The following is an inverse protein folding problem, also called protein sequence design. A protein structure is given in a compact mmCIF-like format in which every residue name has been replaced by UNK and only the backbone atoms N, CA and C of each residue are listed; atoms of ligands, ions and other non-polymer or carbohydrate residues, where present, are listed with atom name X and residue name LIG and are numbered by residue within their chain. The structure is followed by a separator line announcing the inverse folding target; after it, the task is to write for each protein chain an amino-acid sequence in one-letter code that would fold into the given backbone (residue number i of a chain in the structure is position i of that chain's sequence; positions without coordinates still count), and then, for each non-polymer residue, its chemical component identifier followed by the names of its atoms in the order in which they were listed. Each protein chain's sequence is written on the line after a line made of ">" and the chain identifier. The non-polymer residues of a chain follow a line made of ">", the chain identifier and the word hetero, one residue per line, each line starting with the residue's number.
data_IF_771309752378
#
_entry.id   IF_771309752378
#
_cell.length_a   1.000
_cell.length_b   1.000
_cell.length_c   1.000
_cell.angle_alpha   90.00
_cell.angle_beta   90.00
_cell.angle_gamma   90.00
#
_symmetry.space_group_name_H-M   'P 1'
#
loop_
_entity.id
_entity.type
_entity.pdbx_description
1 polymer ?
#
# COMPACT_ATOMS: atom_id res chain seq x y z
N UNK A 1 -18.24 2.81 -5.01
CA UNK A 1 -17.34 2.40 -5.88
C UNK A 1 -17.57 0.70 -5.98
N UNK A 2 -17.72 -0.20 -6.73
CA UNK A 2 -18.12 -1.88 -6.35
C UNK A 2 -16.44 -2.17 -6.02
N UNK A 3 -16.55 -2.95 -4.99
CA UNK A 3 -15.34 -4.18 -4.44
C UNK A 3 -14.12 -4.34 -5.79
N UNK A 4 -15.04 -4.77 -6.92
CA UNK A 4 -14.11 -5.43 -8.07
C UNK A 4 -13.34 -3.93 -8.89
N UNK A 5 -13.93 -3.16 -8.98
CA UNK A 5 -13.80 -1.61 -9.73
C UNK A 5 -12.46 -1.35 -8.87
N UNK A 6 -12.94 -1.34 -7.88
CA UNK A 6 -11.29 -1.02 -6.92
C UNK A 6 -10.26 -1.43 -7.03
N UNK A 7 -10.77 -2.90 -6.76
CA UNK A 7 -9.72 -3.91 -6.84
C UNK A 7 -8.79 -3.72 -8.52
N UNK A 8 -9.62 -3.72 -9.10
CA UNK A 8 -8.97 -3.60 -10.87
C UNK A 8 -8.50 -2.34 -10.71
N UNK A 9 -8.80 -0.96 -10.07
CA UNK A 9 -8.27 -0.08 -9.46
C UNK A 9 -7.21 0.34 -8.60
N UNK A 10 -7.23 -0.28 -7.43
CA UNK A 10 -5.87 -0.30 -6.75
C UNK A 10 -4.99 -1.07 -6.88
N UNK A 11 -4.58 -1.20 -8.13
CA UNK A 11 -3.47 -2.47 -8.96
C UNK A 11 -2.32 -1.16 -8.27
N UNK A 12 -1.78 -1.34 -7.09
CA UNK A 12 0.22 -1.27 -6.43
C UNK A 12 0.60 -1.39 -7.97
N UNK A 13 1.75 -0.23 -8.34
CA UNK A 13 2.82 -0.28 -8.79
C UNK A 13 2.66 0.63 -10.55
N UNK A 14 0.91 1.20 -10.67
CA UNK A 14 0.99 1.56 -11.64
C UNK A 14 0.96 2.85 -11.53
N UNK A 15 2.21 3.66 -11.89
CA UNK A 15 2.67 5.41 -11.08
C UNK A 15 1.60 6.43 -11.88
N UNK A 16 1.06 6.08 -13.53
CA UNK A 16 0.72 7.29 -14.51
C UNK A 16 -0.77 6.87 -15.32
N UNK A 17 -1.14 7.63 -15.82
CA UNK A 17 -2.46 7.37 -16.97
C UNK A 17 -1.96 6.66 -17.59
N UNK A 18 -0.76 6.57 -17.68
CA UNK A 18 -0.15 5.56 -19.84
C UNK A 18 -0.09 4.05 -18.88
N UNK A 19 -0.08 3.72 -17.83
CA UNK A 19 0.33 2.60 -17.18
C UNK A 19 -1.00 2.38 -17.11
N UNK A 20 -1.73 3.03 -16.51
CA UNK A 20 -3.31 2.60 -16.25
C UNK A 20 -4.01 2.28 -17.48
N UNK A 21 -3.86 2.78 -18.19
CA UNK A 21 -4.71 2.55 -19.62
C UNK A 21 -4.01 0.99 -20.17
N UNK A 22 -2.44 0.57 -19.90
CA UNK A 22 -2.45 -0.35 -20.70
C UNK A 22 -2.89 -1.28 -19.81
N UNK A 23 -2.74 -0.71 -18.51
CA UNK A 23 -3.32 -1.94 -17.75
C UNK A 23 -4.72 -2.53 -18.48
N UNK A 24 -5.27 -1.52 -18.43
CA UNK A 24 -7.12 -1.84 -18.50
C UNK A 24 -7.02 -2.42 -20.21
N UNK A 25 -6.47 -2.26 -20.94
CA UNK A 25 -6.03 -2.26 -22.01
C UNK A 25 -5.45 -4.03 -22.08
N UNK A 26 -4.51 -4.56 -21.48
CA UNK A 26 -4.73 -5.64 -21.02
C UNK A 26 -5.88 -6.81 -20.08
N UNK A 27 -6.27 -5.98 -19.16
CA UNK A 27 -7.22 -6.69 -18.79
C UNK A 27 -8.64 -7.15 -19.46
N UNK A 28 -8.58 -6.15 -20.59
CA UNK A 28 -10.38 -6.43 -21.41
C UNK A 28 -10.04 -6.90 -22.65
N UNK A 29 -8.57 -7.44 -23.14
CA UNK A 29 -8.26 -7.79 -24.38
C UNK A 29 -8.82 -9.14 -24.71
N UNK A 30 -9.26 -10.26 -24.40
CA UNK A 30 -9.53 -10.87 -24.48
C UNK A 30 -10.88 -12.20 -23.79
N UNK A 31 -11.84 -13.28 -24.17
CA UNK A 31 -12.32 -13.77 -24.13
C UNK A 31 -11.89 -14.22 -22.40
N UNK A 32 -12.63 -14.04 -21.13
CA UNK A 32 -12.17 -14.66 -20.11
C UNK A 32 -12.97 -16.06 -19.75
N UNK A 33 -12.47 -16.94 -19.74
CA UNK A 33 -12.90 -18.09 -19.08
C UNK A 33 -13.42 -18.24 -17.80
N UNK A 34 -13.09 -19.18 -16.94
CA UNK A 34 -14.51 -19.26 -15.56
C UNK A 34 -13.15 -19.75 -14.88
N UNK A 35 -11.77 -19.60 -15.30
CA UNK A 35 -10.68 -20.65 -14.60
C UNK A 35 -9.52 -19.10 -14.18
N UNK A 36 -9.40 -19.13 -12.50
CA UNK A 36 -8.54 -17.98 -12.14
C UNK A 36 -6.96 -18.45 -12.32
N UNK A 37 -6.61 -19.93 -12.65
CA UNK A 37 -5.22 -20.38 -13.23
C UNK A 37 -5.09 -19.97 -14.22
N UNK A 38 -6.12 -20.21 -15.21
CA UNK A 38 -5.58 -19.77 -16.98
C UNK A 38 -5.80 -18.23 -17.13
N UNK A 39 -6.66 -17.79 -16.28
CA UNK A 39 -7.04 -16.28 -16.47
C UNK A 39 -5.76 -15.71 -16.14
N UNK A 40 -4.76 -15.77 -14.59
CA UNK A 40 -3.91 -15.24 -13.96
C UNK A 40 -2.33 -15.45 -15.09
N UNK A 41 -2.64 -17.23 -15.68
CA UNK A 41 -1.25 -16.95 -16.59
C UNK A 41 -1.53 -16.01 -18.07
N UNK A 42 -2.79 -16.09 -18.49
CA UNK A 42 -3.07 -15.21 -19.79
C UNK A 42 -2.92 -14.08 -19.13
N UNK A 43 -3.17 -12.93 -18.12
CA UNK A 43 -2.76 -12.26 -18.15
C UNK A 43 -1.61 -11.63 -17.68
N UNK A 44 -0.56 -12.29 -17.21
CA UNK A 44 0.83 -12.53 -16.86
C UNK A 44 1.50 -12.00 -18.16
N UNK A 45 1.21 -13.32 -19.17
CA UNK A 45 1.80 -12.99 -20.44
C UNK A 45 1.30 -11.81 -21.46
N UNK A 46 0.61 -11.25 -21.03
CA UNK A 46 -0.25 -10.05 -21.90
C UNK A 46 0.49 -8.62 -21.17
N UNK A 47 0.60 -8.98 -19.67
CA UNK A 47 1.37 -7.73 -19.33
C UNK A 47 2.70 -7.23 -19.47
N UNK A 48 3.40 -8.77 -19.34
CA UNK A 48 4.89 -8.55 -19.78
C UNK A 48 4.99 -8.20 -21.14
N UNK A 49 4.11 -8.12 -22.22
CA UNK A 49 3.90 -7.93 -23.64
C UNK A 49 3.92 -5.92 -23.75
N UNK A 50 2.89 -5.78 -22.72
CA UNK A 50 2.87 -4.31 -22.41
C UNK A 50 3.37 -3.43 -21.55
N UNK A 51 4.67 -4.35 -21.75
CA UNK A 51 5.46 -3.83 -20.01
C UNK A 51 4.67 -2.77 -18.77
N UNK A 52 3.80 -4.15 -18.10
CA UNK A 52 2.87 -3.81 -17.23
C UNK A 52 3.61 -4.81 -15.89
N UNK A 53 3.72 -4.37 -14.85
CA UNK A 53 4.70 -4.80 -13.93
C UNK A 53 3.48 -6.16 -13.11
N UNK A 54 4.54 -7.44 -13.72
CA UNK A 54 3.70 -8.68 -13.19
C UNK A 54 3.05 -8.82 -11.51
N UNK A 55 3.78 -8.05 -10.99
CA UNK A 55 2.97 -7.65 -9.63
C UNK A 55 1.85 -6.88 -9.44
N UNK A 56 1.34 -6.12 -10.23
CA UNK A 56 -0.11 -5.62 -10.86
C UNK A 56 -1.18 -6.60 -10.95
N UNK A 57 -0.44 -7.92 -11.39
CA UNK A 57 -1.54 -8.77 -12.21
C UNK A 57 -1.41 -9.54 -10.74
N UNK A 58 -0.71 -9.86 -9.59
CA UNK A 58 -0.93 -10.52 -8.55
C UNK A 58 -1.83 -10.14 -7.59
N UNK A 59 -1.46 -8.56 -7.56
CA UNK A 59 -2.56 -7.77 -6.69
C UNK A 59 -3.77 -7.87 -7.38
N UNK A 60 -4.19 -7.60 -8.45
CA UNK A 60 -5.31 -7.66 -9.17
C UNK A 60 -6.36 -9.14 -8.87
N UNK A 61 -5.28 -9.75 -8.89
CA UNK A 61 -5.98 -11.45 -8.77
C UNK A 61 -6.40 -11.54 -7.39
N UNK A 62 -5.23 -11.12 -6.56
CA UNK A 62 -5.87 -11.30 -4.61
C UNK A 62 -6.79 -10.73 -4.90
N UNK A 63 -7.00 -9.33 -5.33
CA UNK A 63 -8.47 -8.57 -4.46
C UNK A 63 -9.94 -9.29 -5.29
N UNK A 64 -9.60 -9.68 -6.30
CA UNK A 64 -10.48 -9.84 -7.04
C UNK A 64 -11.23 -11.80 -6.94
N UNK A 65 -10.47 -12.43 -6.64
CA UNK A 65 -10.44 -13.86 -6.92
C UNK A 65 -11.96 -14.06 -6.39
N UNK A 66 -12.12 -13.54 -5.05
CA UNK A 66 -13.43 -13.48 -3.89
C UNK A 66 -14.17 -13.10 -4.46
N UNK A 67 -14.28 -11.84 -5.73
CA UNK A 67 -15.74 -11.15 -6.04
C UNK A 67 -16.43 -12.56 -6.61
N UNK A 68 -16.11 -13.01 -7.80
CA UNK A 68 -17.07 -14.10 -8.39
C UNK A 68 -15.92 -14.84 -9.09
N UNK A 69 -16.06 -15.27 -10.70
CA UNK A 69 -15.52 -16.11 -11.77
C UNK A 69 -14.78 -14.61 -12.50
N UNK A 70 -13.79 -14.98 -13.28
CA UNK A 70 -12.70 -13.84 -13.88
C UNK A 70 -13.68 -13.30 -14.76
N UNK A 71 -14.69 -14.00 -15.49
CA UNK A 71 -15.36 -13.70 -16.82
C UNK A 71 -16.09 -12.50 -16.19
N UNK A 72 -16.89 -12.72 -15.03
CA UNK A 72 -18.01 -12.10 -14.11
C UNK A 72 -17.22 -10.26 -13.99
N UNK A 73 -15.83 -10.45 -13.38
CA UNK A 73 -14.83 -9.46 -13.14
C UNK A 73 -14.21 -8.79 -14.07
N UNK A 74 -14.22 -9.31 -15.69
CA UNK A 74 -13.86 -8.42 -16.18
C UNK A 74 -15.44 -8.18 -17.32
N UNK A 75 -16.23 -8.54 -17.04
CA UNK A 75 -17.30 -8.17 -17.69
C UNK A 75 -17.45 -6.96 -16.99
N UNK A 76 -17.62 -6.90 -15.55
CA UNK A 76 -18.29 -5.84 -14.53
C UNK A 76 -16.99 -4.64 -14.66
N UNK A 77 -15.65 -4.83 -14.84
CA UNK A 77 -14.91 -3.39 -15.02
C UNK A 77 -14.89 -3.08 -16.36
N UNK A 78 -15.35 -4.11 -17.91
CA UNK A 78 -15.86 -3.66 -18.69
C UNK A 78 -17.08 -2.55 -18.66
N UNK A 79 -17.99 -2.92 -17.86
CA UNK A 79 -19.39 -1.64 -17.88
C UNK A 79 -18.57 -0.32 -17.24
N UNK A 80 -17.70 0.11 -16.93
CA UNK A 80 -17.06 1.31 -16.92
C UNK A 80 -16.06 1.84 -18.05
N UNK A 81 -15.48 1.17 -18.82
CA UNK A 81 -15.12 1.16 -19.65
C UNK A 81 -14.15 2.53 -19.98
N UNK A 82 -14.52 3.80 -20.71
CA UNK A 82 -13.63 5.07 -21.01
C UNK A 82 -13.19 5.42 -19.57
N UNK A 83 -14.23 5.59 -18.51
CA UNK A 83 -13.93 6.29 -17.24
C UNK A 83 -13.22 5.55 -16.49
N UNK A 84 -12.66 4.25 -16.54
CA UNK A 84 -11.78 3.51 -15.75
C UNK A 84 -10.55 4.35 -14.87
N UNK A 85 -9.68 4.87 -16.55
CA UNK A 85 -8.57 5.55 -16.02
C UNK A 85 -8.38 6.62 -15.50
N UNK A 86 -10.10 7.51 -15.92
CA UNK A 86 -10.22 8.80 -14.69
C UNK A 86 -10.49 8.09 -13.13
N UNK A 87 -11.42 7.22 -13.13
CA UNK A 87 -11.23 6.06 -11.61
C UNK A 87 -10.16 6.43 -11.01
N UNK A 88 -9.55 5.37 -12.02
CA UNK A 88 -7.66 5.23 -11.90
C UNK A 88 -6.78 6.27 -10.75
N UNK A 89 -7.10 7.43 -11.90
CA UNK A 89 -6.44 8.78 -11.40
C UNK A 89 -7.06 9.34 -10.35
N UNK A 90 -8.38 9.65 -10.23
CA UNK A 90 -8.87 9.83 -8.87
C UNK A 90 -8.37 9.29 -7.71
N UNK A 91 -8.20 8.04 -8.15
CA UNK A 91 -7.98 6.74 -6.62
C UNK A 91 -6.31 6.89 -6.88
N UNK A 92 -5.60 6.69 -7.35
CA UNK A 92 -4.29 7.02 -6.96
C UNK A 92 -3.69 8.43 -6.83
N UNK A 93 -4.77 9.55 -6.68
CA UNK A 93 -4.48 11.10 -6.41
C UNK A 93 -4.92 10.90 -4.59
N UNK A 94 -6.24 9.96 -4.69
CA UNK A 94 -6.82 10.24 -3.33
C UNK A 94 -5.39 9.20 -2.18
N UNK A 95 -4.95 8.24 -2.85
CA UNK A 95 -4.40 7.38 -1.87
C UNK A 95 -2.99 7.83 -2.18
N UNK A 96 -2.49 9.01 -2.89
CA UNK A 96 -1.38 9.57 -2.33
C UNK A 96 -1.37 10.63 -1.37
N UNK A 97 -2.63 11.53 -1.48
CA UNK A 97 -3.28 12.39 -0.41
C UNK A 97 -3.22 11.46 0.65
N UNK A 98 -3.69 10.03 1.24
CA UNK A 98 -3.67 9.75 2.46
C UNK A 98 -2.97 8.97 2.91
N UNK A 99 -1.33 8.59 2.17
CA UNK A 99 -0.22 8.55 2.27
C UNK A 99 0.83 9.94 2.49
N UNK A 100 0.90 11.25 1.82
CA UNK A 100 1.05 12.08 2.20
C UNK A 100 0.50 13.00 3.57
N UNK A 101 -0.99 12.44 4.24
CA UNK A 101 -1.16 13.15 5.19
C UNK A 101 -0.82 12.13 6.49
N UNK A 102 -0.63 10.83 6.27
CA UNK A 102 -0.28 9.68 7.31
C UNK A 102 1.42 9.62 7.79
N UNK A 103 1.93 10.44 6.77
CA UNK A 103 3.29 10.71 7.11
C UNK A 103 3.48 11.66 7.69
N UNK A 104 3.03 13.12 6.72
CA UNK A 104 2.84 14.12 7.80
C UNK A 104 3.04 14.14 9.48
N UNK A 105 1.69 13.21 9.43
CA UNK A 105 1.30 13.10 10.81
C UNK A 105 2.28 12.39 11.46
N UNK A 106 2.62 11.04 11.18
CA UNK A 106 3.64 9.74 12.13
C UNK A 106 4.59 10.17 12.07
N UNK A 107 5.27 10.45 10.51
CA UNK A 107 6.91 10.92 10.41
C UNK A 107 7.54 11.79 11.30
N UNK A 108 7.02 12.97 11.96
CA UNK A 108 7.36 13.25 12.79
C UNK A 108 7.82 12.72 14.20
N UNK A 109 7.23 11.71 14.91
CA UNK A 109 7.23 11.05 16.25
C UNK A 109 8.65 10.42 16.12
N UNK A 110 9.03 9.89 15.22
CA UNK A 110 10.57 9.53 14.99
C UNK A 110 11.35 10.74 15.88
N UNK A 111 12.43 10.34 16.71
CA UNK A 111 13.27 11.02 17.10
C UNK A 111 14.54 11.17 16.21
N UNK A 112 14.86 10.75 15.06
CA UNK A 112 16.00 10.87 14.41
C UNK A 112 16.90 9.97 15.18
N UNK A 113 16.89 9.45 16.23
CA UNK A 113 17.86 8.60 17.06
C UNK A 113 17.84 7.12 16.67
N UNK A 114 18.54 6.46 16.16
CA UNK A 114 18.66 4.96 15.72
C UNK A 114 18.00 4.02 16.62
N UNK A 115 18.67 4.22 18.29
CA UNK A 115 18.12 3.45 19.01
C UNK A 115 17.03 3.17 19.33
N UNK A 116 15.52 4.79 19.06
CA UNK A 116 14.38 4.14 18.77
C UNK A 116 13.82 3.80 17.34
N UNK A 117 14.35 3.61 16.54
CA UNK A 117 14.02 2.97 15.15
C UNK A 117 13.15 2.09 15.50
N UNK A 118 13.61 1.04 15.86
CA UNK A 118 13.09 -0.17 15.85
C UNK A 118 11.85 -0.21 16.67
N UNK A 119 11.46 0.81 17.32
CA UNK A 119 9.90 0.75 18.25
C UNK A 119 9.10 1.90 17.54
N UNK A 120 9.90 3.02 16.80
CA UNK A 120 8.96 3.61 15.93
C UNK A 120 8.49 2.96 14.72
N UNK A 121 9.72 1.94 14.15
CA UNK A 121 9.02 1.48 12.87
C UNK A 121 8.31 0.29 12.82
N UNK A 122 7.76 -0.36 14.48
CA UNK A 122 6.83 -1.65 14.69
C UNK A 122 5.08 -0.77 15.20
N UNK A 123 5.15 0.50 15.69
CA UNK A 123 4.03 1.42 15.81
C UNK A 123 3.53 1.75 14.11
N UNK A 124 4.81 2.49 13.25
CA UNK A 124 4.67 3.08 12.02
C UNK A 124 3.26 2.31 11.66
N UNK A 125 4.05 1.13 11.53
CA UNK A 125 3.55 0.05 10.99
C UNK A 125 2.27 -0.35 11.22
N UNK A 126 2.24 -0.84 12.27
CA UNK A 126 1.01 -0.89 12.87
C UNK A 126 -0.28 0.40 12.85
N UNK A 127 0.39 1.63 12.71
CA UNK A 127 -0.67 2.63 12.49
C UNK A 127 -1.21 3.10 11.01
N UNK A 128 -0.08 2.31 10.24
CA UNK A 128 -0.18 2.09 8.60
C UNK A 128 -1.13 1.65 8.28
N UNK A 129 -1.23 0.23 8.73
CA UNK A 129 -2.30 -0.81 9.13
C UNK A 129 -3.68 -0.62 9.43
N UNK A 130 -3.63 0.37 10.49
CA UNK A 130 -4.70 0.61 11.19
C UNK A 130 -5.87 1.93 9.83
N UNK A 131 -4.79 2.77 9.62
CA UNK A 131 -5.41 3.44 8.15
C UNK A 131 -5.31 3.30 6.61
N UNK A 132 -5.05 1.91 6.44
CA UNK A 132 -5.00 1.18 5.00
C UNK A 132 -3.80 1.84 4.28
N UNK A 133 -2.92 1.70 4.42
CA UNK A 133 -1.56 2.42 4.02
C UNK A 133 -0.33 1.75 4.19
N UNK A 134 -0.73 0.40 4.82
CA UNK A 134 0.40 -0.79 5.00
C UNK A 134 1.53 -0.85 3.97
N UNK A 135 0.98 -0.91 3.12
CA UNK A 135 2.24 -1.16 1.69
C UNK A 135 2.83 -0.37 1.54
N UNK A 136 2.64 0.99 1.55
CA UNK A 136 3.58 2.02 1.13
C UNK A 136 4.61 2.39 2.79
N UNK A 137 3.48 2.13 3.85
CA UNK A 137 4.89 2.30 4.79
C UNK A 137 5.43 1.41 5.43
N UNK A 138 5.06 -0.37 4.71
CA UNK A 138 6.99 -0.60 4.61
C UNK A 138 7.81 -0.97 4.09
N UNK A 139 7.25 -0.03 2.60
CA UNK A 139 8.12 0.35 1.60
C UNK A 139 9.23 1.42 1.99
N UNK A 140 8.49 2.40 2.00
CA UNK A 140 8.90 3.64 3.18
C UNK A 140 9.96 3.17 4.31
N UNK A 141 9.60 2.20 5.01
CA UNK A 141 10.52 1.62 6.08
C UNK A 141 11.66 0.89 5.83
N UNK A 142 11.36 -0.02 4.68
CA UNK A 142 12.36 -0.76 4.08
C UNK A 142 13.84 0.16 3.19
N UNK A 143 13.13 1.38 2.42
CA UNK A 143 13.82 2.70 1.66
C UNK A 143 15.07 3.16 2.82
N UNK A 144 13.68 3.53 3.95
CA UNK A 144 14.82 3.73 5.56
C UNK A 144 15.82 2.73 5.90
N UNK A 145 15.25 1.50 6.04
CA UNK A 145 16.38 0.89 7.01
C UNK A 145 17.19 0.63 5.58
N UNK A 146 17.42 0.40 4.32
CA UNK A 146 18.85 0.36 3.14
C UNK A 146 19.29 1.76 3.61
N UNK A 147 19.08 2.93 4.14
CA UNK A 147 19.78 3.86 4.14
C UNK A 147 20.66 4.39 5.17
N UNK A 148 22.37 4.60 4.92
CA UNK A 148 22.78 4.90 6.38
C UNK A 148 22.33 6.46 6.96
N UNK A 149 21.53 6.94 6.13
CA UNK A 149 21.17 8.21 6.67
C UNK A 149 19.54 8.12 6.35
N UNK A 150 18.47 7.45 7.86
CA UNK A 150 17.04 7.99 7.82
C UNK A 150 16.41 9.06 7.43
N UNK A 151 16.83 9.91 8.78
CA UNK A 151 16.35 11.04 8.35
C UNK A 151 16.62 12.32 7.41
N UNK A 152 17.51 11.82 6.39
CA UNK A 152 17.40 12.40 4.75
C UNK A 152 15.98 11.31 4.23
N UNK A 153 16.06 10.09 4.51
CA UNK A 153 14.87 9.61 3.66
C UNK A 153 13.55 10.45 3.79
N UNK A 154 13.40 10.69 5.68
CA UNK A 154 12.02 11.80 6.02
C UNK A 154 12.16 12.60 4.99
N UNK A 155 12.68 14.02 5.06
CA UNK A 155 13.30 15.25 4.14
C UNK A 155 13.21 14.64 2.47
N UNK A 156 13.29 13.61 1.93
CA UNK A 156 13.30 13.39 0.53
C UNK A 156 11.15 13.21 0.49
N UNK A 157 10.76 12.38 1.07
CA UNK A 157 8.94 12.70 1.63
C UNK A 157 8.59 13.86 2.53
N UNK A 158 9.01 15.03 2.80
CA UNK A 158 8.97 16.18 3.18
C UNK A 158 8.52 16.16 4.55
N UNK A 159 9.03 15.14 5.05
CA UNK A 159 9.16 15.26 6.81
C UNK A 159 10.20 15.60 7.10
N UNK A 160 9.82 16.77 8.00
CA UNK A 160 11.01 17.34 8.75
C UNK A 160 11.33 16.15 10.06
N UNK A 161 12.72 15.44 10.39
CA UNK A 161 12.15 15.08 11.92
C UNK A 161 12.93 15.85 12.78
N UNK A 162 12.25 16.08 13.38
CA UNK A 162 12.60 16.67 14.41
C UNK A 162 14.43 15.83 15.47
N UNK A 163 15.44 16.72 15.82
CA UNK A 163 16.47 16.14 16.49
C UNK A 163 15.96 15.92 17.84
N UNK A 164 15.16 16.37 18.30
CA UNK A 164 14.46 16.47 19.80
C UNK A 164 12.90 16.32 19.60
N UNK A 165 12.32 15.41 19.13
CA UNK A 165 10.76 15.20 19.47
C UNK A 165 10.38 15.52 21.13
N UNK A 166 9.23 16.68 21.35
CA UNK A 166 8.70 16.03 22.17
C UNK A 166 8.38 14.61 22.65
N UNK A 167 8.91 14.26 23.25
CA UNK A 167 8.93 12.56 23.96
C UNK A 167 7.42 12.07 23.10
N UNK A 168 7.96 10.41 22.76
CA UNK A 168 7.30 9.59 22.38
C UNK A 168 5.91 9.44 23.49
N UNK A 169 4.54 9.73 23.08
CA UNK A 169 3.68 9.49 24.21
C UNK A 169 4.01 8.45 25.43
N UNK A 170 4.18 8.46 26.76
CA UNK A 170 5.01 7.65 27.35
C UNK A 170 4.03 6.84 27.61
N UNK A 171 4.30 5.63 27.31
CA UNK A 171 3.14 4.26 27.78
C UNK A 171 3.36 3.94 28.98
N UNK A 172 2.41 4.61 29.77
CA UNK A 172 1.88 4.17 31.30
C UNK A 172 1.39 2.81 31.36
N UNK A 173 2.12 2.23 32.13
CA UNK A 173 1.56 1.01 32.87
C UNK A 173 0.10 1.56 33.01
N UNK A 174 -1.12 1.20 32.32
CA UNK A 174 -2.66 1.23 32.69
C UNK A 174 -3.12 1.89 31.32
N UNK A 175 -2.20 2.99 30.28
CA UNK A 175 -3.21 3.41 29.36
C UNK A 175 -3.65 2.22 28.42
N UNK A 176 -5.17 2.76 28.34
CA UNK A 176 -5.80 1.41 27.73
C UNK A 176 -5.89 1.52 26.39
N UNK A 177 -4.99 1.80 25.63
CA UNK A 177 -5.29 1.30 24.10
C UNK A 177 -4.62 0.17 23.54
N UNK A 178 -5.14 -0.37 22.92
CA UNK A 178 -4.98 -1.64 22.06
C UNK A 178 -2.86 -1.41 21.25
N UNK A 179 -2.74 -0.63 21.57
CA UNK A 179 -1.44 -0.47 20.90
C UNK A 179 -0.65 -0.42 22.32
N UNK A 180 -0.68 0.05 23.75
CA UNK A 180 -0.05 -0.46 25.08
C UNK A 180 0.15 -2.30 25.26
N UNK A 181 -1.02 -2.35 25.05
CA UNK A 181 -1.36 -3.81 24.60
C UNK A 181 -0.27 -4.73 23.69
N UNK A 182 -0.14 -4.18 22.41
CA UNK A 182 0.91 -4.47 21.85
C UNK A 182 2.03 -4.41 22.28
N UNK A 183 2.85 -3.18 22.59
CA UNK A 183 4.02 -2.96 22.76
C UNK A 183 4.34 -3.80 24.02
N UNK A 184 3.21 -3.83 25.11
CA UNK A 184 3.76 -5.03 26.55
C UNK A 184 3.94 -6.15 26.29
N UNK A 185 2.73 -6.62 25.05
CA UNK A 185 3.32 -7.94 24.33
C UNK A 185 4.24 -8.89 23.77
N UNK A 186 5.41 -7.38 22.82
CA UNK A 186 6.54 -7.08 22.34
C UNK A 186 7.71 -7.13 23.42
N UNK A 187 7.38 -6.38 24.32
CA UNK A 187 8.55 -6.27 25.31
C UNK A 187 8.86 -7.13 26.04
N UNK A 188 7.94 -7.74 26.53
CA UNK A 188 7.34 -9.22 27.18
C UNK A 188 8.55 -10.39 26.23
N UNK A 189 8.16 -10.55 24.89
CA UNK A 189 8.35 -11.53 23.90
C UNK A 189 10.02 -11.19 23.80
N UNK A 190 10.72 -10.11 24.14
CA UNK A 190 11.96 -10.34 23.93
C UNK A 190 12.65 -9.71 25.48
N UNK A 191 12.07 -10.24 26.25
CA UNK A 191 12.47 -10.46 27.80
C UNK A 191 12.90 -9.38 28.28
N UNK A 192 12.12 -8.44 28.48
CA UNK A 192 12.10 -6.66 28.70
C UNK A 192 11.51 -6.90 30.11
#
# INVERSE_FOLDING_TARGET
>A
MDDVVAGAVRVVGIADADGARRWFEVLCAEPVGDDWDAFRNGLRERAVGESVDEYAVERFVEYVTYAGDPGWVVARVQEYGDSLTDLYLELARASEREWADFLAECGPVWSGREEDWAQFRDWFLHEAGARGVAERAEAFVAEAEGSADKAEVFRRHGVDVAADPETFPEVRLGDSGEWVEYLDRQLRAHGY
#
